data_IF_560621038363
#
_entry.id   IF_560621038363
#
_cell.length_a   1.000
_cell.length_b   1.000
_cell.length_c   1.000
_cell.angle_alpha   90.00
_cell.angle_beta   90.00
_cell.angle_gamma   90.00
#
_symmetry.space_group_name_H-M   'P 1'
#
loop_
_entity.id
_entity.type
_entity.pdbx_description
1 polymer ?
#
# COMPACT_ATOMS: atom_id res chain seq x y z
N UNK A 1 -6.06 -34.69 6.23
CA UNK A 1 -6.59 -34.03 5.25
C UNK A 1 -7.61 -33.11 6.51
N UNK A 2 -7.76 -31.77 6.04
CA UNK A 2 -8.51 -30.71 6.68
C UNK A 2 -9.49 -30.42 5.60
N UNK A 3 -11.05 -30.50 6.39
CA UNK A 3 -12.32 -29.97 5.96
C UNK A 3 -12.86 -28.23 6.34
N UNK A 4 -13.37 -27.84 5.04
CA UNK A 4 -13.87 -26.69 5.98
C UNK A 4 -15.00 -25.94 4.96
N UNK A 5 -16.02 -25.23 5.16
CA UNK A 5 -16.74 -24.62 4.35
C UNK A 5 -15.97 -23.37 3.70
N UNK A 6 -15.12 -22.79 4.43
CA UNK A 6 -14.76 -21.16 3.84
C UNK A 6 -13.19 -21.30 3.83
N UNK A 7 -12.57 -21.31 2.74
CA UNK A 7 -10.72 -21.18 3.21
C UNK A 7 -10.32 -19.75 2.79
N UNK A 8 -9.95 -19.33 3.81
CA UNK A 8 -9.34 -17.70 3.52
C UNK A 8 -7.88 -17.68 2.98
N UNK A 9 -6.84 -17.33 2.22
CA UNK A 9 -5.78 -17.44 2.19
C UNK A 9 -5.18 -15.75 2.47
N UNK A 10 -4.58 -15.69 3.38
CA UNK A 10 -3.77 -14.45 3.81
C UNK A 10 -4.72 -13.65 4.71
N UNK A 11 -4.31 -13.52 5.74
CA UNK A 11 -4.69 -12.79 7.07
C UNK A 11 -4.54 -11.49 7.47
N UNK A 12 -4.70 -10.74 6.17
CA UNK A 12 -4.31 -9.37 6.05
C UNK A 12 -5.99 -8.77 6.11
N UNK A 13 -6.18 -7.28 6.00
CA UNK A 13 -7.25 -6.58 6.08
C UNK A 13 -8.69 -7.26 5.16
N UNK A 14 -8.28 -8.12 4.13
CA UNK A 14 -9.59 -8.17 3.46
C UNK A 14 -9.79 -9.60 3.87
N UNK A 15 -9.15 -10.77 4.04
CA UNK A 15 -9.00 -11.74 4.92
C UNK A 15 -9.89 -12.02 6.26
N UNK A 16 -9.07 -10.83 7.16
CA UNK A 16 -9.87 -10.59 8.64
C UNK A 16 -11.50 -10.14 8.32
N UNK A 17 -11.66 -8.84 7.63
CA UNK A 17 -12.97 -8.70 7.60
C UNK A 17 -13.88 -9.35 6.68
N UNK A 18 -13.31 -10.65 5.59
CA UNK A 18 -14.24 -11.66 5.36
C UNK A 18 -14.68 -12.82 6.18
N UNK A 19 -13.79 -13.08 7.00
CA UNK A 19 -13.92 -13.82 8.26
C UNK A 19 -15.07 -13.21 9.04
N UNK A 20 -14.54 -12.05 9.60
CA UNK A 20 -15.92 -11.30 10.74
C UNK A 20 -16.98 -11.59 10.22
N UNK A 21 -17.03 -11.31 8.61
CA UNK A 21 -18.87 -10.75 8.11
C UNK A 21 -18.88 -12.23 7.76
N UNK A 22 -18.79 -13.29 7.54
CA UNK A 22 -19.21 -14.39 7.26
C UNK A 22 -19.58 -15.26 8.68
N UNK A 23 -18.48 -14.90 9.60
CA UNK A 23 -19.00 -15.50 10.97
C UNK A 23 -20.34 -15.11 11.35
N UNK A 24 -21.00 -13.45 11.25
CA UNK A 24 -21.93 -12.71 11.47
C UNK A 24 -22.98 -12.91 10.91
N UNK A 25 -22.74 -13.42 9.56
CA UNK A 25 -24.08 -13.80 9.01
C UNK A 25 -24.46 -15.24 8.67
N UNK A 26 -23.34 -16.35 9.21
CA UNK A 26 -23.21 -17.61 9.30
C UNK A 26 -22.49 -18.35 10.36
N UNK A 27 -23.35 -18.11 11.36
CA UNK A 27 -22.83 -18.23 12.74
C UNK A 27 -21.86 -20.05 13.01
N UNK A 28 -22.94 -20.46 12.49
CA UNK A 28 -22.05 -22.23 12.08
C UNK A 28 -21.21 -22.54 10.96
N UNK A 29 -20.86 -21.73 10.37
CA UNK A 29 -20.30 -22.05 9.36
C UNK A 29 -18.35 -21.69 9.80
N UNK A 30 -18.15 -23.58 9.00
CA UNK A 30 -16.56 -23.28 8.97
C UNK A 30 -15.79 -22.89 8.55
N UNK A 31 -14.98 -22.30 9.24
CA UNK A 31 -13.95 -20.99 8.49
C UNK A 31 -12.44 -21.42 8.60
N UNK A 32 -11.81 -21.56 8.34
CA UNK A 32 -10.09 -21.27 8.29
C UNK A 32 -9.45 -20.11 7.47
N UNK A 33 -8.79 -19.45 8.42
CA UNK A 33 -7.71 -18.49 7.68
C UNK A 33 -6.46 -19.01 8.05
N UNK A 34 -5.51 -19.52 6.70
CA UNK A 34 -3.95 -19.68 6.39
C UNK A 34 -3.26 -17.84 6.46
N UNK A 35 -1.96 -17.95 6.98
CA UNK A 35 -1.19 -16.91 6.83
C UNK A 35 0.28 -17.51 6.74
N UNK A 36 0.80 -17.12 5.95
CA UNK A 36 2.51 -17.91 5.41
C UNK A 36 3.69 -17.32 7.06
N UNK A 37 2.95 -16.15 7.40
CA UNK A 37 3.76 -15.14 8.44
C UNK A 37 3.07 -15.36 10.03
N UNK A 38 3.89 -15.13 11.12
CA UNK A 38 3.24 -15.54 12.10
C UNK A 38 1.69 -14.38 12.58
N UNK A 39 1.48 -14.60 14.03
CA UNK A 39 0.46 -13.86 14.39
C UNK A 39 0.79 -12.83 14.94
N UNK A 40 -0.01 -12.02 14.94
CA UNK A 40 0.15 -10.22 15.11
C UNK A 40 1.25 -9.98 16.27
N UNK A 41 0.73 -10.59 17.25
CA UNK A 41 1.54 -10.61 18.92
C UNK A 41 2.69 -11.50 18.89
N UNK A 42 3.28 -11.91 17.86
CA UNK A 42 4.73 -13.36 17.48
C UNK A 42 5.27 -12.12 16.25
N UNK A 43 4.64 -10.70 15.83
CA UNK A 43 5.33 -10.63 14.22
C UNK A 43 6.56 -9.45 15.18
N UNK A 44 7.91 -9.85 15.03
CA UNK A 44 9.24 -9.77 15.78
C UNK A 44 9.97 -8.81 14.64
N UNK A 45 10.24 -7.66 14.19
CA UNK A 45 11.40 -7.52 13.19
C UNK A 45 12.58 -7.01 14.02
N UNK A 46 13.90 -7.12 13.74
CA UNK A 46 15.18 -6.82 14.12
C UNK A 46 15.17 -5.12 14.14
N UNK A 47 15.01 -4.87 12.74
CA UNK A 47 14.98 -3.22 11.64
C UNK A 47 13.85 -2.34 13.05
N UNK A 48 12.58 -2.72 13.23
CA UNK A 48 11.87 -2.30 14.15
C UNK A 48 12.34 -1.71 15.29
N UNK A 49 13.61 -2.28 16.07
CA UNK A 49 13.99 -2.70 17.26
C UNK A 49 15.31 -1.53 17.16
N UNK A 50 15.92 -1.04 16.21
CA UNK A 50 16.99 -0.31 15.34
C UNK A 50 17.95 -0.72 15.17
N UNK A 51 18.14 -2.26 15.16
CA UNK A 51 18.78 -3.22 14.31
C UNK A 51 18.71 -2.73 12.44
N UNK A 52 19.94 -3.53 11.94
CA UNK A 52 20.21 -3.84 10.61
C UNK A 52 18.93 -4.84 10.03
N UNK A 53 18.48 -4.55 8.82
CA UNK A 53 17.18 -5.78 8.48
C UNK A 53 18.54 -7.06 8.25
N UNK A 54 17.33 -8.23 8.68
CA UNK A 54 18.42 -9.50 8.28
C UNK A 54 17.47 -9.92 7.13
N UNK A 55 17.00 -9.37 6.19
CA UNK A 55 16.45 -10.29 4.87
C UNK A 55 15.85 -11.53 5.24
N UNK A 56 14.57 -11.71 6.21
CA UNK A 56 13.67 -12.35 6.48
C UNK A 56 13.09 -13.29 5.50
N UNK A 57 13.22 -14.62 5.10
CA UNK A 57 12.47 -15.32 4.11
C UNK A 57 10.54 -14.35 4.13
N UNK A 58 10.66 -15.21 5.46
CA UNK A 58 9.42 -14.27 5.80
C UNK A 58 9.27 -12.84 6.37
N UNK A 59 8.93 -11.73 5.65
CA UNK A 59 9.04 -10.58 6.44
C UNK A 59 7.98 -10.26 7.55
N UNK A 60 8.52 -10.17 8.76
CA UNK A 60 7.28 -10.29 9.86
C UNK A 60 6.79 -8.72 10.03
N UNK A 61 6.77 -7.03 8.83
CA UNK A 61 6.61 -6.57 8.95
C UNK A 61 5.49 -6.58 7.73
N UNK A 62 6.13 -6.76 6.50
CA UNK A 62 4.80 -7.27 5.40
C UNK A 62 4.02 -8.16 5.43
N UNK A 63 4.23 -9.52 6.09
CA UNK A 63 3.18 -10.79 5.99
C UNK A 63 3.58 -11.08 7.38
N UNK A 64 2.00 -11.91 8.20
CA UNK A 64 1.58 -12.19 8.46
C UNK A 64 -0.06 -12.14 9.41
N UNK A 65 -0.64 -12.36 10.12
CA UNK A 65 -1.87 -11.72 10.28
C UNK A 65 -2.12 -10.40 11.33
N UNK A 66 -2.52 -10.00 10.12
CA UNK A 66 -3.59 -8.62 10.16
C UNK A 66 -2.71 -7.54 8.92
N UNK A 67 -1.80 -8.50 8.17
CA UNK A 67 -0.91 -8.08 7.35
C UNK A 67 0.07 -7.12 7.53
N UNK A 68 0.46 -6.43 5.74
CA UNK A 68 1.19 -5.30 6.12
C UNK A 68 0.93 -3.90 6.81
N UNK A 69 -0.82 -3.56 7.05
CA UNK A 69 -1.28 -3.03 7.53
C UNK A 69 -1.34 -3.03 9.33
N UNK A 70 -1.16 -4.03 9.57
CA UNK A 70 -0.86 -3.98 11.09
C UNK A 70 0.39 -2.61 11.21
N UNK A 71 1.77 -3.13 10.49
CA UNK A 71 2.91 -1.78 11.58
C UNK A 71 2.41 -0.60 10.39
N UNK A 72 2.03 -0.40 9.57
CA UNK A 72 1.66 0.65 8.62
C UNK A 72 1.03 2.38 10.04
N UNK A 73 1.10 3.27 9.51
CA UNK A 73 0.48 4.78 10.35
C UNK A 73 -0.99 4.37 10.39
N UNK A 74 -1.17 3.60 9.61
CA UNK A 74 -2.87 2.86 9.65
C UNK A 74 -4.00 4.10 9.44
N UNK A 75 -3.21 4.74 8.08
CA UNK A 75 -4.68 5.90 7.54
C UNK A 75 -6.05 5.37 6.91
N UNK A 76 -6.67 5.06 7.34
CA UNK A 76 -7.65 4.67 6.71
C UNK A 76 -8.58 5.88 5.95
N UNK A 77 -9.09 5.51 4.82
CA UNK A 77 -9.35 6.26 3.92
C UNK A 77 -10.54 6.41 3.53
N UNK A 78 -11.68 7.34 4.05
CA UNK A 78 -13.00 7.07 3.66
C UNK A 78 -13.87 7.44 2.75
N UNK A 79 -13.59 6.99 1.80
CA UNK A 79 -14.09 7.67 -0.09
C UNK A 79 -13.59 6.74 -0.86
N UNK A 80 -14.22 6.86 -2.05
CA UNK A 80 -13.78 6.08 -3.20
C UNK A 80 -12.69 6.67 -4.15
N UNK A 81 -12.17 8.18 -3.74
CA UNK A 81 -11.57 8.90 -5.05
C UNK A 81 -10.29 8.10 -5.31
N UNK A 82 -9.59 7.08 -4.33
CA UNK A 82 -8.40 6.46 -4.37
C UNK A 82 -8.71 5.17 -3.08
N UNK A 83 -7.27 4.77 -3.04
CA UNK A 83 -6.70 3.29 -2.48
C UNK A 83 -7.42 2.23 -3.54
N UNK A 84 -7.48 2.25 -4.60
CA UNK A 84 -7.64 1.13 -5.66
C UNK A 84 -8.87 1.78 -6.81
N UNK A 85 -10.01 0.46 -7.06
CA UNK A 85 -10.68 0.57 -7.95
C UNK A 85 -11.81 -0.23 -8.10
N UNK A 86 -12.04 0.08 -6.37
CA UNK A 86 -13.20 -0.56 -5.85
C UNK A 86 -14.55 0.16 -6.41
N UNK A 87 -14.45 1.38 -6.48
CA UNK A 87 -15.75 2.09 -6.96
C UNK A 87 -16.08 1.98 -8.52
N UNK A 88 -15.13 2.00 -9.37
CA UNK A 88 -14.98 1.17 -10.69
C UNK A 88 -16.12 0.34 -10.82
N UNK A 89 -15.52 -1.08 -9.79
CA UNK A 89 -15.97 -2.87 -10.07
C UNK A 89 -17.81 -2.67 -9.29
N UNK A 90 -17.66 -1.49 -8.61
CA UNK A 90 -18.91 -1.73 -7.69
C UNK A 90 -20.18 -0.56 -7.52
N UNK A 91 -19.57 0.51 -8.14
CA UNK A 91 -20.00 2.16 -8.26
C UNK A 91 -19.64 2.66 -6.91
N UNK A 92 -19.97 4.00 -6.90
CA UNK A 92 -19.52 5.01 -5.70
C UNK A 92 -20.46 4.41 -4.62
N UNK A 93 -22.14 4.42 -4.69
CA UNK A 93 -22.82 4.44 -3.57
C UNK A 93 -22.30 2.56 -2.63
N UNK A 94 -22.39 1.54 -3.60
CA UNK A 94 -22.16 0.06 -2.96
C UNK A 94 -20.92 0.35 -2.25
N UNK A 95 -19.69 1.08 -3.00
CA UNK A 95 -17.86 1.12 -2.45
C UNK A 95 -17.74 1.74 -1.15
N UNK A 96 -18.59 2.66 -0.89
CA UNK A 96 -18.48 3.48 0.10
C UNK A 96 -19.90 3.10 1.31
N UNK A 97 -20.64 2.55 1.09
CA UNK A 97 -21.72 1.70 1.62
C UNK A 97 -20.47 0.59 2.79
N UNK A 98 -20.08 -0.26 2.04
CA UNK A 98 -19.12 -1.15 2.80
C UNK A 98 -17.52 -0.44 3.24
N UNK A 99 -17.37 0.80 2.76
CA UNK A 99 -16.06 1.56 3.33
C UNK A 99 -16.73 1.93 4.86
N UNK A 100 -18.10 2.67 4.85
CA UNK A 100 -18.38 3.44 5.87
C UNK A 100 -18.38 1.75 6.98
N UNK A 101 -19.26 0.73 6.32
CA UNK A 101 -18.92 -0.79 7.75
C UNK A 101 -17.54 -0.75 8.16
N UNK A 102 -17.06 -0.75 7.22
CA UNK A 102 -15.21 -0.74 7.86
C UNK A 102 -14.89 0.22 8.70
N UNK A 103 -15.37 1.35 8.83
CA UNK A 103 -15.05 2.25 9.45
C UNK A 103 -15.89 2.00 10.72
N UNK A 104 -17.17 1.82 10.77
CA UNK A 104 -17.68 1.15 12.41
C UNK A 104 -17.08 0.16 12.74
N UNK A 105 -16.93 -0.99 12.30
CA UNK A 105 -16.38 -2.08 12.50
C UNK A 105 -14.92 -1.69 13.48
N UNK A 106 -13.97 -0.96 13.06
CA UNK A 106 -12.83 -0.74 13.78
C UNK A 106 -13.14 0.23 14.63
N UNK A 107 -14.11 0.98 14.44
CA UNK A 107 -14.61 1.94 16.09
C UNK A 107 -15.31 1.08 17.13
N UNK A 108 -15.52 0.11 16.67
CA UNK A 108 -16.38 -1.46 17.56
C UNK A 108 -15.16 -1.71 18.31
N UNK A 109 -13.93 -1.80 17.66
CA UNK A 109 -12.35 -2.82 18.03
C UNK A 109 -11.88 -1.80 18.72
N UNK A 110 -11.68 -0.57 19.13
CA UNK A 110 -10.45 0.60 19.42
C UNK A 110 -11.16 1.21 20.30
N UNK A 111 -10.22 1.09 21.68
CA UNK A 111 -10.87 2.23 22.85
C UNK A 111 -10.92 3.39 22.11
N UNK A 112 -10.13 4.25 21.90
CA UNK A 112 -10.05 5.35 21.96
C UNK A 112 -9.71 6.13 20.02
N UNK A 113 -11.28 5.85 19.48
CA UNK A 113 -11.24 5.98 18.13
C UNK A 113 -10.89 6.93 17.75
N UNK A 114 -10.13 7.55 16.76
CA UNK A 114 -9.50 9.35 16.68
C UNK A 114 -10.63 9.91 15.53
N UNK A 115 -10.74 10.83 15.77
CA UNK A 115 -11.40 12.08 14.85
C UNK A 115 -11.09 12.03 13.59
N UNK A 116 -12.51 11.87 12.67
CA UNK A 116 -11.89 11.76 11.03
C UNK A 116 -11.59 13.57 11.01
N UNK A 117 -10.48 13.92 9.67
CA UNK A 117 -9.90 14.47 9.18
C UNK A 117 -10.82 14.39 7.95
N UNK A 118 -11.82 15.67 7.61
CA UNK A 118 -12.71 15.73 6.64
C UNK A 118 -11.93 16.72 5.46
N UNK A 119 -12.77 16.82 4.02
CA UNK A 119 -11.99 17.75 3.02
C UNK A 119 -12.26 19.09 3.17
N UNK A 120 -11.43 20.23 2.77
CA UNK A 120 -11.32 21.70 3.33
C UNK A 120 -11.29 21.95 1.94
N UNK A 121 -12.75 22.74 1.60
CA UNK A 121 -13.24 23.67 0.83
C UNK A 121 -12.07 25.08 0.19
N UNK A 122 -11.51 25.67 0.78
CA UNK A 122 -10.50 26.47 0.79
C UNK A 122 -8.98 25.71 -0.32
N UNK A 123 -9.16 24.83 0.92
CA UNK A 123 -7.65 23.94 -0.10
C UNK A 123 -8.13 23.78 -1.10
N UNK A 124 -9.60 23.11 -1.82
CA UNK A 124 -9.72 22.59 -2.86
C UNK A 124 -9.59 23.61 -4.04
N UNK A 125 -10.15 24.61 -3.44
CA UNK A 125 -9.93 25.99 -4.27
C UNK A 125 -8.66 26.38 -4.84
N UNK A 126 -8.42 26.93 -3.26
CA UNK A 126 -6.55 27.17 -3.88
C UNK A 126 -5.29 26.51 -4.82
N UNK A 127 -6.37 24.85 -5.00
CA UNK A 127 -5.49 24.18 -5.76
C UNK A 127 -6.06 24.25 -7.15
N UNK A 128 -7.70 24.42 -7.23
CA UNK A 128 -8.22 24.38 -8.54
C UNK A 128 -7.73 25.98 -9.16
N UNK A 129 -7.52 26.93 -8.82
CA UNK A 129 -6.65 27.94 -8.93
C UNK A 129 -5.49 28.35 -9.40
N UNK A 130 -4.42 26.97 -9.60
CA UNK A 130 -3.48 26.94 -9.82
C UNK A 130 -3.03 25.50 -10.37
N UNK A 131 -4.60 24.83 -11.52
CA UNK A 131 -4.80 23.87 -11.98
C UNK A 131 -4.31 22.74 -11.36
N UNK A 132 -4.20 22.46 -10.00
CA UNK A 132 -4.50 21.08 -9.22
C UNK A 132 -5.63 20.70 -8.87
N UNK A 133 -5.77 19.59 -8.66
CA UNK A 133 -6.75 19.01 -8.15
C UNK A 133 -6.51 18.23 -7.09
N UNK A 134 -7.14 19.02 -5.75
CA UNK A 134 -6.72 18.41 -4.71
C UNK A 134 -7.98 17.20 -4.50
N UNK A 135 -7.78 16.01 -4.13
CA UNK A 135 -8.45 14.76 -3.91
C UNK A 135 -9.70 14.46 -2.67
N UNK A 136 -10.97 14.73 -2.62
CA UNK A 136 -11.69 14.71 -1.88
C UNK A 136 -11.43 13.27 -0.54
N UNK A 137 -11.21 13.82 0.68
CA UNK A 137 -10.75 12.74 1.36
C UNK A 137 -11.29 13.27 2.88
N UNK A 138 -11.81 11.96 3.59
CA UNK A 138 -11.67 11.88 4.70
C UNK A 138 -11.00 10.56 5.52
N UNK A 139 -10.23 10.81 6.43
CA UNK A 139 -9.11 10.41 6.96
C UNK A 139 -9.26 9.75 8.17
N UNK A 140 -9.12 8.59 8.54
CA UNK A 140 -8.56 8.79 10.12
C UNK A 140 -7.38 7.35 10.33
N UNK A 141 -6.82 8.77 10.90
CA UNK A 141 -5.45 8.08 11.09
C UNK A 141 -5.25 7.68 12.61
N UNK A 142 -5.21 6.11 13.03
CA UNK A 142 -5.22 5.46 14.63
C UNK A 142 -3.33 5.41 15.09
N UNK A 143 -2.54 5.73 14.14
CA UNK A 143 -1.26 5.50 14.15
C UNK A 143 -0.93 4.15 13.99
N UNK A 144 0.29 3.79 14.21
CA UNK A 144 0.75 2.13 14.19
C UNK A 144 0.52 1.41 15.22
N UNK A 145 0.87 2.60 16.69
CA UNK A 145 0.86 1.41 18.03
C UNK A 145 -1.00 1.57 18.25
N UNK A 146 -1.86 2.05 17.89
CA UNK A 146 -3.06 1.98 17.87
C UNK A 146 -4.11 0.93 17.66
N UNK A 147 -3.45 0.92 15.98
CA UNK A 147 -3.80 0.15 15.00
C UNK A 147 -3.44 -1.55 15.20
N UNK A 148 -1.99 -1.85 15.93
CA UNK A 148 -1.67 -2.92 16.28
C UNK A 148 -2.82 -3.58 17.25
N UNK A 149 -3.30 -2.65 18.18
CA UNK A 149 -4.24 -3.24 19.12
C UNK A 149 -5.43 -3.61 18.74
N UNK A 150 -6.36 -2.23 18.01
CA UNK A 150 -7.26 -2.54 17.44
C UNK A 150 -7.35 -3.18 16.42
N UNK A 151 -6.60 -4.14 15.81
CA UNK A 151 -6.62 -5.09 14.92
C UNK A 151 -6.13 -6.63 15.65
N UNK A 152 -5.50 -6.45 17.36
CA UNK A 152 -5.31 -7.66 18.07
C UNK A 152 -6.69 -7.96 18.43
N UNK A 153 -7.36 -6.89 19.22
CA UNK A 153 -8.74 -6.98 19.11
C UNK A 153 -9.93 -7.91 18.49
N UNK A 154 -9.56 -7.37 16.94
CA UNK A 154 -10.78 -8.10 16.15
C UNK A 154 -9.66 -9.14 15.89
N UNK A 155 -8.73 -9.64 15.90
CA UNK A 155 -8.44 -11.00 15.68
C UNK A 155 -8.77 -11.95 17.02
N UNK A 156 -8.49 -11.36 18.18
CA UNK A 156 -8.96 -12.29 19.29
C UNK A 156 -10.62 -12.51 19.42
N UNK A 157 -11.41 -11.56 18.68
CA UNK A 157 -12.92 -12.09 18.46
C UNK A 157 -12.98 -12.81 17.29
N UNK A 158 -12.13 -12.64 16.38
CA UNK A 158 -12.42 -14.13 15.54
C UNK A 158 -12.01 -15.43 16.21
N UNK A 159 -11.18 -15.51 17.14
CA UNK A 159 -10.68 -16.68 17.58
C UNK A 159 -11.50 -16.82 18.78
N UNK A 160 -12.45 -16.50 19.52
CA UNK A 160 -13.32 -16.85 20.53
C UNK A 160 -15.17 -16.91 19.77
N UNK A 161 -14.80 -16.56 18.55
CA UNK A 161 -16.35 -16.66 17.46
C UNK A 161 -15.88 -17.82 16.82
N UNK A 162 -14.99 -18.63 17.22
CA UNK A 162 -14.56 -20.05 16.26
C UNK A 162 -13.75 -20.67 14.88
N UNK A 163 -13.30 -19.27 15.04
CA UNK A 163 -12.64 -19.25 13.45
C UNK A 163 -10.98 -19.50 13.79
N UNK A 164 -10.76 -20.30 12.89
CA UNK A 164 -9.31 -21.20 13.20
C UNK A 164 -8.39 -20.38 12.30
N UNK A 165 -7.77 -19.78 13.13
CA UNK A 165 -6.01 -19.05 11.80
C UNK A 165 -5.24 -19.73 12.73
N UNK A 166 -4.67 -20.12 11.15
CA UNK A 166 -3.15 -20.65 11.53
C UNK A 166 -2.16 -19.84 10.74
N UNK A 167 -1.46 -19.63 11.31
CA UNK A 167 -0.13 -18.77 11.12
C UNK A 167 0.78 -19.92 10.26
N UNK A 168 2.23 -19.01 10.43
CA UNK A 168 3.46 -20.23 9.71
C UNK A 168 3.12 -21.04 8.62
N UNK A 169 1.54 -20.66 8.12
CA UNK A 169 0.86 -21.39 7.09
C UNK A 169 0.96 -20.94 5.53
N UNK A 170 1.96 -21.53 4.93
CA UNK A 170 2.03 -20.71 3.18
C UNK A 170 1.17 -22.22 2.00
N UNK A 171 0.31 -21.38 1.27
CA UNK A 171 -0.36 -21.97 0.31
C UNK A 171 0.43 -21.75 -1.06
N UNK A 172 1.06 -23.24 -1.04
CA UNK A 172 2.02 -23.45 -1.97
C UNK A 172 1.47 -23.99 -3.53
N UNK A 173 -0.22 -25.02 -3.24
CA UNK A 173 -0.94 -24.87 -4.34
C UNK A 173 -2.53 -24.66 -4.11
N UNK A 174 -3.36 -24.80 -5.20
CA UNK A 174 -4.80 -24.80 -4.82
C UNK A 174 -5.11 -25.35 -5.99
N UNK A 175 -5.92 -26.33 -6.45
CA UNK A 175 -6.63 -26.88 -7.78
C UNK A 175 -7.89 -27.18 -6.98
N UNK A 176 -8.90 -27.88 -8.17
CA UNK A 176 -10.34 -28.13 -8.62
C UNK A 176 -10.55 -29.50 -8.77
N UNK A 177 -10.27 -30.46 -8.04
CA UNK A 177 -9.88 -31.84 -8.55
C UNK A 177 -11.60 -32.28 -8.86
N UNK A 178 -12.60 -31.56 -8.52
CA UNK A 178 -14.11 -31.85 -8.92
C UNK A 178 -15.05 -30.51 -8.54
N UNK A 179 -15.96 -30.41 -9.85
CA UNK A 179 -16.63 -29.13 -9.41
C UNK A 179 -17.62 -28.92 -8.04
N UNK A 180 -17.47 -29.87 -7.04
CA UNK A 180 -17.86 -29.31 -5.62
C UNK A 180 -17.00 -28.59 -4.57
N UNK A 181 -15.51 -28.67 -4.63
CA UNK A 181 -15.13 -28.68 -3.70
C UNK A 181 -13.35 -28.21 -4.07
N UNK A 182 -12.69 -27.02 -3.30
CA UNK A 182 -10.99 -26.95 -3.99
C UNK A 182 -9.82 -27.76 -2.82
N UNK A 183 -8.70 -28.14 -3.25
CA UNK A 183 -7.67 -28.58 -2.30
C UNK A 183 -6.66 -27.34 -2.28
N UNK A 184 -6.29 -27.12 -1.16
CA UNK A 184 -5.67 -26.62 -0.99
C UNK A 184 -4.21 -27.16 -0.47
N UNK A 185 -2.76 -27.00 -1.11
CA UNK A 185 -1.76 -27.66 -0.74
C UNK A 185 -1.11 -26.43 0.00
N UNK A 186 -0.90 -27.04 1.73
CA UNK A 186 -0.54 -25.94 2.72
C UNK A 186 0.76 -26.69 3.35
N UNK A 187 1.95 -25.59 3.68
CA UNK A 187 3.42 -25.84 4.51
C UNK A 187 3.29 -24.90 5.37
N UNK A 188 3.17 -25.52 6.83
CA UNK A 188 2.68 -25.48 7.97
C UNK A 188 4.05 -25.57 8.75
N UNK A 189 5.22 -24.73 9.39
CA UNK A 189 6.98 -25.36 10.14
C UNK A 189 6.85 -26.45 9.34
N UNK A 190 7.37 -26.44 8.11
CA UNK A 190 7.99 -27.82 7.11
C UNK A 190 6.77 -29.18 7.04
N UNK A 191 6.13 -29.29 7.62
CA UNK A 191 4.60 -30.56 7.37
C UNK A 191 3.70 -29.77 6.30
N UNK A 192 3.76 -30.81 5.06
CA UNK A 192 2.64 -30.10 4.10
C UNK A 192 0.99 -31.00 4.24
N UNK A 193 0.00 -30.69 4.04
CA UNK A 193 -0.20 -31.03 4.10
C UNK A 193 -1.84 -30.40 3.46
N UNK A 194 -3.35 -31.12 3.13
CA UNK A 194 -4.62 -30.45 1.74
C UNK A 194 -5.62 -29.87 3.28
N UNK A 195 -6.08 -28.74 2.72
CA UNK A 195 -7.45 -28.59 2.95
C UNK A 195 -8.27 -28.17 1.76
N UNK A 196 -9.56 -28.93 2.00
CA UNK A 196 -10.68 -29.15 1.28
C UNK A 196 -10.87 -27.99 2.01
N UNK A 197 -11.83 -27.30 0.80
CA UNK A 197 -13.17 -26.14 1.07
C UNK A 197 -14.04 -26.15 0.07
N UNK A 198 -14.84 -26.08 0.31
CA UNK A 198 -16.11 -25.24 -1.13
C UNK A 198 -16.03 -24.14 -1.40
N UNK A 199 -16.14 -23.28 -1.01
CA UNK A 199 -15.68 -21.43 -1.12
C UNK A 199 -13.90 -21.35 -0.88
N UNK A 200 -13.02 -20.68 -1.92
CA UNK A 200 -11.41 -20.23 -1.11
C UNK A 200 -11.67 -18.54 -1.46
N UNK A 201 -11.11 -18.02 -0.27
CA UNK A 201 -10.67 -16.03 -0.82
C UNK A 201 -9.52 -16.13 -0.61
N UNK A 202 -8.65 -15.59 -1.92
CA UNK A 202 -7.35 -15.50 -1.59
C UNK A 202 -7.48 -13.83 -1.65
N UNK A 203 -6.31 -13.84 -0.36
CA UNK A 203 -6.56 -12.66 0.33
C UNK A 203 -5.43 -11.74 0.36
N UNK A 204 -3.78 -12.23 -0.42
CA UNK A 204 -2.79 -12.55 -0.01
C UNK A 204 -2.19 -11.28 0.33
N UNK A 205 -2.60 -10.05 -0.15
CA UNK A 205 -2.13 -8.66 -0.34
C UNK A 205 -1.04 -9.01 -1.14
N UNK A 206 0.17 -8.01 -2.21
CA UNK A 206 0.91 -7.54 -2.42
C UNK A 206 1.98 -8.76 -2.17
N UNK A 207 2.48 -8.73 -1.36
CA UNK A 207 3.15 -10.10 -1.37
C UNK A 207 3.20 -11.58 -1.62
N UNK A 208 1.75 -11.71 -2.07
CA UNK A 208 0.96 -12.71 -2.64
C UNK A 208 1.10 -12.75 -4.30
N UNK A 209 1.30 -11.16 -4.85
CA UNK A 209 0.83 -11.46 -6.95
C UNK A 209 1.66 -12.59 -7.25
N UNK A 210 2.83 -13.53 -7.11
CA UNK A 210 3.25 -14.45 -7.56
C UNK A 210 2.21 -16.02 -7.03
N UNK A 211 1.41 -15.76 -6.26
CA UNK A 211 1.07 -16.94 -6.53
C UNK A 211 -0.08 -16.61 -6.46
N UNK A 212 -0.82 -15.39 -6.39
CA UNK A 212 -2.68 -15.10 -7.41
C UNK A 212 -1.97 -15.02 -9.07
N UNK A 213 -0.68 -14.73 -9.86
CA UNK A 213 -0.27 -15.37 -10.65
C UNK A 213 -0.30 -16.90 -11.28
N UNK A 214 0.25 -17.50 -10.28
CA UNK A 214 -0.02 -19.11 -10.42
C UNK A 214 -1.49 -19.76 -10.15
N UNK A 215 -2.08 -18.71 -9.55
CA UNK A 215 -3.75 -19.46 -9.86
C UNK A 215 -4.50 -18.81 -10.60
N UNK A 216 -3.79 -17.94 -11.62
CA UNK A 216 -4.93 -17.58 -12.78
C UNK A 216 -4.15 -18.05 -13.68
N UNK A 217 -2.69 -18.73 -13.98
CA UNK A 217 -2.10 -19.85 -14.43
C UNK A 217 -3.00 -21.06 -14.05
N UNK A 218 -3.06 -21.72 -13.03
CA UNK A 218 -3.64 -22.83 -12.89
C UNK A 218 -5.21 -23.23 -13.44
N UNK A 219 -5.97 -21.94 -13.36
CA UNK A 219 -7.68 -22.40 -13.43
C UNK A 219 -7.67 -21.30 -14.95
N UNK A 220 -6.65 -21.21 -15.95
CA UNK A 220 -7.13 -20.86 -16.81
C UNK A 220 -7.90 -19.04 -16.48
N UNK A 221 -7.24 -18.51 -15.60
CA UNK A 221 -8.14 -17.12 -15.66
C UNK A 221 -7.21 -15.81 -16.43
N UNK A 222 -8.26 -15.10 -17.12
CA UNK A 222 -7.35 -13.89 -18.52
C UNK A 222 -7.05 -13.18 -17.09
N UNK A 223 -6.01 -12.42 -17.34
CA UNK A 223 -5.99 -11.37 -16.56
C UNK A 223 -5.28 -9.83 -17.36
N UNK A 224 -5.40 -8.40 -16.58
CA UNK A 224 -4.87 -7.42 -16.99
C UNK A 224 -3.60 -6.87 -16.32
N UNK A 225 -2.41 -6.33 -17.23
CA UNK A 225 -1.25 -5.71 -16.75
C UNK A 225 -1.99 -4.30 -15.93
N UNK A 226 -1.61 -4.21 -14.63
CA UNK A 226 -1.98 -2.77 -14.11
C UNK A 226 -0.75 -1.79 -13.95
N UNK A 227 -1.16 -0.62 -14.13
CA UNK A 227 -0.57 0.70 -14.58
C UNK A 227 0.85 0.60 -13.46
N UNK A 228 2.06 1.22 -13.36
CA UNK A 228 2.51 1.70 -12.65
C UNK A 228 2.90 2.78 -12.54
N UNK A 229 3.45 2.97 -11.32
CA UNK A 229 3.99 4.83 -10.88
C UNK A 229 5.65 4.64 -10.68
N UNK A 230 6.42 5.76 -11.03
CA UNK A 230 7.70 5.47 -10.92
C UNK A 230 7.62 7.22 -10.20
N UNK A 231 8.42 7.39 -9.31
CA UNK A 231 9.05 9.10 -9.02
C UNK A 231 9.79 8.63 -8.05
N UNK A 232 9.88 10.01 -7.27
CA UNK A 232 10.77 10.18 -6.22
C UNK A 232 9.97 10.42 -4.71
N UNK A 233 10.51 10.09 -3.63
CA UNK A 233 9.98 11.14 -2.64
C UNK A 233 11.04 11.96 -2.24
N UNK A 234 9.88 13.06 -1.97
CA UNK A 234 10.18 14.67 -1.22
C UNK A 234 10.42 14.77 0.02
N UNK A 235 11.35 15.55 0.17
CA UNK A 235 11.40 15.92 1.88
C UNK A 235 11.63 17.30 2.20
N UNK A 236 11.24 17.80 2.59
CA UNK A 236 11.37 19.22 3.16
C UNK A 236 11.39 20.04 4.54
N UNK A 237 11.33 21.17 4.54
CA UNK A 237 10.67 21.95 6.23
C UNK A 237 9.13 21.31 6.48
N UNK A 238 8.86 21.07 7.22
CA UNK A 238 7.44 20.51 7.35
C UNK A 238 6.43 22.04 7.56
N UNK A 239 6.65 23.43 7.86
CA UNK A 239 6.12 24.14 8.26
C UNK A 239 5.43 25.43 6.75
N UNK A 240 5.94 24.59 5.24
CA UNK A 240 5.88 24.92 4.03
C UNK A 240 4.53 24.00 3.87
N UNK A 241 4.12 22.70 4.28
CA UNK A 241 2.92 22.26 4.23
C UNK A 241 2.06 22.05 5.23
N UNK A 242 2.70 22.74 6.13
CA UNK A 242 1.63 22.94 7.42
C UNK A 242 -0.11 23.40 7.19
N UNK A 243 -0.28 24.22 6.52
CA UNK A 243 -1.54 24.95 6.16
C UNK A 243 -2.76 23.66 5.57
N UNK A 244 -1.81 22.68 5.09
CA UNK A 244 -2.47 21.57 4.58
C UNK A 244 -2.49 20.70 5.59
N UNK A 245 -1.87 20.02 5.78
CA UNK A 245 -1.26 19.17 6.97
C UNK A 245 -2.33 19.49 8.23
N UNK A 246 -2.43 20.81 8.91
CA UNK A 246 -3.28 21.22 9.88
C UNK A 246 -5.00 21.02 9.46
N UNK A 247 -5.55 21.50 8.42
CA UNK A 247 -6.55 21.06 8.14
C UNK A 247 -7.25 19.57 7.60
N UNK A 248 -6.15 19.04 6.72
CA UNK A 248 -6.67 17.66 6.00
C UNK A 248 -5.72 16.49 5.76
N UNK A 249 -5.09 16.43 7.17
CA UNK A 249 -3.81 15.38 7.64
C UNK A 249 -2.99 15.01 6.56
N UNK A 250 -3.38 14.52 5.52
CA UNK A 250 -2.70 13.35 4.18
C UNK A 250 -3.44 14.69 2.76
N UNK A 251 -2.68 15.34 2.12
CA UNK A 251 -3.23 15.93 1.07
C UNK A 251 -2.81 15.12 0.12
N UNK A 252 -3.78 14.80 -0.56
CA UNK A 252 -3.41 13.74 -1.80
C UNK A 252 -3.95 14.93 -3.33
N UNK A 253 -2.70 15.25 -4.04
CA UNK A 253 -3.29 16.29 -5.37
C UNK A 253 -2.70 15.35 -6.35
N UNK A 254 -3.43 16.04 -7.52
CA UNK A 254 -3.26 15.46 -9.08
C UNK A 254 -2.92 17.16 -9.72
N UNK A 255 -1.54 16.55 -10.48
CA UNK A 255 -0.87 17.30 -11.39
C UNK A 255 -1.49 17.16 -12.90
N UNK A 256 -2.06 18.01 -13.66
CA UNK A 256 -1.78 17.68 -15.34
C UNK A 256 -0.22 18.60 -15.85
N UNK A 257 0.84 17.59 -16.15
CA UNK A 257 1.60 17.82 -16.37
C UNK A 257 2.04 19.14 -17.88
N UNK A 258 2.41 20.10 -18.16
CA UNK A 258 2.57 21.32 -19.17
C UNK A 258 2.88 20.17 -20.60
N UNK A 259 4.51 19.86 -20.46
CA UNK A 259 5.02 19.39 -21.36
C UNK A 259 4.27 17.87 -21.94
N UNK A 260 3.64 17.33 -20.84
CA UNK A 260 3.64 16.02 -21.58
C UNK A 260 1.77 15.72 -21.70
N UNK A 261 1.19 16.65 -20.67
CA UNK A 261 0.04 16.09 -20.69
C UNK A 261 -0.23 15.12 -19.60
N UNK A 262 0.51 14.79 -18.96
CA UNK A 262 0.35 13.25 -18.16
C UNK A 262 0.45 13.64 -16.52
N UNK A 263 -0.55 12.24 -16.06
CA UNK A 263 -1.05 12.62 -14.83
C UNK A 263 -0.01 12.42 -13.55
N UNK A 264 0.41 13.25 -12.77
CA UNK A 264 1.31 12.84 -11.47
C UNK A 264 0.30 12.98 -10.27
N UNK A 265 0.74 12.49 -9.18
CA UNK A 265 0.18 12.32 -8.09
C UNK A 265 0.99 12.59 -6.93
N UNK A 266 0.88 13.66 -6.11
CA UNK A 266 0.92 14.05 -4.75
C UNK A 266 0.61 13.05 -3.72
N UNK A 267 0.74 12.09 -2.73
CA UNK A 267 0.22 11.56 -2.08
C UNK A 267 1.70 10.60 -1.02
N UNK A 268 0.69 9.81 0.22
CA UNK A 268 1.53 9.27 1.05
C UNK A 268 2.17 10.45 1.77
N UNK A 269 1.69 11.65 2.48
CA UNK A 269 2.07 12.82 3.34
C UNK A 269 2.39 12.46 4.06
N UNK A 270 3.30 12.70 5.28
CA UNK A 270 3.95 12.06 6.25
C UNK A 270 4.43 14.01 7.37
N UNK A 271 3.63 14.28 8.20
CA UNK A 271 4.29 15.70 8.77
C UNK A 271 4.76 15.02 10.02
N UNK A 272 5.77 15.60 10.04
CA UNK A 272 6.80 15.34 11.15
C UNK A 272 7.27 14.19 10.64
N UNK A 273 7.39 13.40 9.07
CA UNK A 273 7.84 11.73 9.23
C UNK A 273 9.22 12.15 9.04
N UNK A 274 9.51 11.15 8.64
CA UNK A 274 10.88 10.73 8.05
C UNK A 274 10.72 9.95 6.32
N UNK A 275 11.65 10.06 5.51
CA UNK A 275 11.92 8.58 4.71
C UNK A 275 12.68 8.06 5.14
N UNK A 276 12.02 6.55 4.86
CA UNK A 276 12.67 5.16 4.87
C UNK A 276 13.33 4.63 3.34
N UNK A 277 13.51 3.51 3.95
CA UNK A 277 13.79 2.68 2.87
C UNK A 277 12.91 1.58 2.91
N UNK A 278 12.09 0.95 2.01
CA UNK A 278 12.03 -0.09 1.39
C UNK A 278 12.01 -1.39 1.04
N UNK A 279 12.98 -2.45 1.06
CA UNK A 279 13.25 -3.57 0.37
C UNK A 279 11.93 -4.78 0.13
N UNK A 280 12.19 -4.40 -1.46
CA UNK A 280 11.11 -5.51 -1.77
C UNK A 280 12.01 -6.36 -3.11
N UNK A 281 11.93 -7.71 -2.45
CA UNK A 281 12.50 -9.00 -3.43
C UNK A 281 13.96 -8.44 -3.74
N UNK A 282 14.84 -7.70 -2.70
CA UNK A 282 16.34 -6.96 -3.21
C UNK A 282 16.61 -6.06 -3.69
N UNK A 283 15.47 -5.23 -3.92
CA UNK A 283 15.13 -3.72 -4.83
C UNK A 283 14.98 -2.59 -3.56
N UNK A 284 15.70 -1.80 -3.28
CA UNK A 284 15.43 -0.98 -2.10
C UNK A 284 15.24 0.20 -2.90
N UNK A 285 13.66 1.01 -2.80
CA UNK A 285 12.63 2.02 -3.16
C UNK A 285 12.71 3.04 -1.29
N UNK A 286 12.79 4.28 -2.06
CA UNK A 286 12.29 5.08 -0.87
C UNK A 286 10.96 5.06 -0.35
N UNK A 287 10.30 5.42 1.23
CA UNK A 287 9.20 5.61 1.02
C UNK A 287 9.26 6.25 2.56
N UNK A 288 7.95 6.40 2.91
CA UNK A 288 7.58 7.61 4.36
C UNK A 288 7.28 6.88 5.55
N UNK A 289 7.40 7.48 6.57
CA UNK A 289 6.54 7.24 7.70
C UNK A 289 6.17 7.97 8.72
N UNK A 290 5.49 8.13 9.49
CA UNK A 290 5.01 9.43 9.97
C UNK A 290 4.93 8.09 11.73
N UNK A 291 5.25 8.81 12.80
CA UNK A 291 4.75 8.89 13.83
C UNK A 291 3.76 9.21 14.85
N UNK A 292 3.09 8.46 15.68
CA UNK A 292 1.86 9.45 16.06
C UNK A 292 2.88 10.29 17.49
N UNK A 293 3.31 9.39 18.38
CA UNK A 293 4.07 10.31 18.94
C UNK A 293 4.82 11.74 19.01
N UNK A 294 4.28 12.19 19.69
CA UNK A 294 4.99 13.65 19.13
C UNK A 294 6.09 13.77 19.43
N UNK A 295 7.05 13.13 19.96
CA UNK A 295 8.24 12.73 20.78
C UNK A 295 9.58 12.03 19.71
N UNK A 296 8.65 11.58 18.95
CA UNK A 296 9.68 11.18 17.78
C UNK A 296 9.18 11.49 15.84
N UNK A 297 8.50 13.11 16.25
CA UNK A 297 8.22 13.45 14.93
C UNK A 297 9.86 14.50 14.65
N UNK A 298 9.93 15.07 13.41
CA UNK A 298 11.33 15.68 12.82
C UNK A 298 10.20 17.00 12.71
N UNK A 299 11.65 18.29 11.92
CA UNK A 299 11.05 19.09 11.78
C UNK A 299 10.55 19.03 10.24
N UNK A 300 11.05 18.13 9.70
CA UNK A 300 10.65 17.62 8.02
C UNK A 300 9.09 17.03 8.12
N UNK A 301 8.74 17.59 6.72
CA UNK A 301 7.93 16.70 6.18
C UNK A 301 7.72 15.56 4.54
N UNK A 302 7.49 14.25 4.80
CA UNK A 302 7.88 14.25 3.12
C UNK A 302 6.10 13.40 2.61
N UNK A 303 6.54 13.75 1.30
CA UNK A 303 5.24 12.89 0.65
C UNK A 303 6.30 12.22 -1.07
N UNK A 304 5.18 11.31 -1.40
CA UNK A 304 5.92 10.98 -2.84
C UNK A 304 5.16 11.72 -3.80
N UNK A 305 6.34 11.83 -5.11
CA UNK A 305 5.71 12.26 -6.22
C UNK A 305 5.63 11.27 -7.67
N UNK A 306 4.91 10.83 -7.85
CA UNK A 306 4.56 9.63 -8.49
C UNK A 306 4.06 10.01 -10.51
N UNK A 307 4.58 9.17 -11.23
CA UNK A 307 4.45 9.83 -12.73
C UNK A 307 3.53 8.57 -12.84
N UNK A 308 2.42 8.15 -13.46
CA UNK A 308 1.63 6.94 -13.79
C UNK A 308 1.52 6.49 -15.14
N UNK A 309 2.18 5.22 -15.61
CA UNK A 309 2.30 4.87 -16.75
C UNK A 309 1.71 3.36 -17.20
N UNK A 310 1.38 3.84 -18.32
CA UNK A 310 0.83 2.87 -18.99
C UNK A 310 1.02 2.48 -19.96
N UNK A 311 1.43 1.18 -20.05
CA UNK A 311 1.98 0.15 -21.11
C UNK A 311 0.98 -0.58 -22.05
N UNK A 312 1.35 0.05 -23.44
CA UNK A 312 0.31 -1.04 -24.44
C UNK A 312 1.25 -1.87 -24.78
N UNK A 313 0.17 -3.02 -25.82
CA UNK A 313 1.19 -3.63 -26.99
C UNK A 313 2.55 -2.92 -27.86
N UNK A 314 3.71 -3.88 -27.89
CA UNK A 314 3.45 -4.84 -27.15
C UNK A 314 4.45 -5.15 -25.82
N UNK A 315 4.44 -4.14 -25.44
CA UNK A 315 5.19 -4.61 -23.56
C UNK A 315 4.07 -4.13 -22.95
N UNK A 316 4.01 -5.46 -22.20
CA UNK A 316 3.02 -5.76 -21.34
C UNK A 316 3.25 -6.13 -19.93
N UNK A 317 5.15 -5.53 -19.35
CA UNK A 317 5.00 -6.15 -18.20
C UNK A 317 5.61 -4.69 -17.26
N UNK A 318 4.72 -3.96 -17.32
CA UNK A 318 4.92 -2.65 -16.57
C UNK A 318 6.06 -2.98 -15.22
N UNK A 319 5.88 -3.76 -14.50
CA UNK A 319 6.23 -4.08 -13.17
C UNK A 319 7.71 -4.30 -13.56
N UNK A 320 8.02 -4.99 -14.19
CA UNK A 320 9.69 -5.45 -14.96
C UNK A 320 9.94 -3.94 -15.43
N UNK A 321 9.69 -3.40 -15.92
CA UNK A 321 10.35 -1.74 -16.33
C UNK A 321 10.14 -0.79 -14.66
N UNK A 322 9.49 -0.62 -14.03
CA UNK A 322 9.61 -0.24 -12.65
C UNK A 322 10.87 -0.83 -11.69
N UNK A 323 10.62 -2.06 -11.72
CA UNK A 323 11.98 -2.81 -11.13
C UNK A 323 13.51 -2.68 -11.91
N UNK A 324 13.00 -2.68 -13.00
CA UNK A 324 14.71 -1.99 -13.72
C UNK A 324 15.32 -0.95 -13.29
N UNK A 325 14.20 0.47 -12.99
CA UNK A 325 14.26 1.70 -13.15
C UNK A 325 14.89 1.80 -11.88
N UNK A 326 13.85 1.04 -10.45
CA UNK A 326 14.62 1.02 -9.59
C UNK A 326 16.18 0.17 -9.30
N UNK A 327 16.32 -0.94 -10.26
CA UNK A 327 17.79 -1.29 -9.61
C UNK A 327 18.37 -0.78 -10.56
N UNK A 328 18.46 0.17 -11.24
CA UNK A 328 19.52 1.26 -11.88
C UNK A 328 19.75 2.27 -10.72
N UNK A 329 18.70 2.50 -10.42
CA UNK A 329 19.13 3.48 -9.07
C UNK A 329 19.79 3.22 -7.55
N UNK A 330 19.41 1.44 -7.08
CA UNK A 330 20.50 0.65 -6.28
C UNK A 330 21.86 0.26 -7.02
N UNK A 331 21.76 0.29 -8.34
CA UNK A 331 23.44 -0.02 -9.13
C UNK A 331 24.52 1.38 -8.51
N UNK A 332 24.06 2.73 -9.23
CA UNK A 332 24.12 3.96 -8.60
C UNK A 332 24.51 4.51 -7.28
N UNK A 333 23.29 4.22 -6.30
CA UNK A 333 23.66 4.46 -4.76
C UNK A 333 23.85 3.38 -4.46
N UNK A 334 24.92 2.50 -4.71
CA UNK A 334 25.36 1.15 -4.06
C UNK A 334 24.96 0.49 -3.32
N UNK A 335 23.98 0.04 -4.12
CA UNK A 335 22.86 -0.88 -3.10
C UNK A 335 21.89 0.34 -2.07
N UNK A 336 21.61 1.20 -2.10
CA UNK A 336 21.06 1.92 -1.46
C UNK A 336 19.90 3.03 -2.58
N UNK A 337 19.27 4.09 -1.75
CA UNK A 337 19.03 4.84 -2.35
C UNK A 337 19.50 6.14 -2.44
N UNK A 338 19.19 6.86 -3.59
CA UNK A 338 20.10 8.01 -3.94
C UNK A 338 19.24 9.04 -3.30
N UNK A 339 19.78 10.38 -2.75
CA UNK A 339 19.25 11.45 -2.83
C UNK A 339 19.96 12.41 -3.30
N UNK A 340 18.89 13.23 -4.09
CA UNK A 340 19.52 14.84 -4.50
C UNK A 340 19.35 15.80 -3.77
N UNK A 341 19.40 17.14 -4.38
CA UNK A 341 19.00 17.99 -3.40
C UNK A 341 18.00 19.07 -5.04
N UNK A 342 17.26 19.50 -4.95
CA UNK A 342 16.43 19.89 -5.90
C UNK A 342 16.99 21.00 -7.16
N UNK A 343 17.91 21.81 -5.80
CA UNK A 343 18.79 23.23 -6.94
C UNK A 343 19.60 22.50 -7.80
N UNK A 344 20.41 21.13 -7.04
CA UNK A 344 21.17 20.85 -8.51
C UNK A 344 20.96 19.88 -9.28
N UNK A 345 19.69 19.43 -9.25
CA UNK A 345 18.74 18.63 -9.71
C UNK A 345 18.97 19.43 -11.16
N UNK A 346 18.00 20.76 -11.15
CA UNK A 346 17.54 21.99 -11.83
C UNK A 346 19.16 22.65 -12.78
N UNK A 347 20.03 22.83 -11.84
CA UNK A 347 20.85 23.06 -12.46
C UNK A 347 22.19 21.95 -13.25
N UNK A 348 21.49 20.65 -13.88
CA UNK A 348 21.81 19.21 -14.03
C UNK A 348 23.15 18.81 -13.58
N UNK A 349 23.08 19.03 -12.40
CA UNK A 349 24.59 18.44 -11.77
C UNK A 349 24.17 17.46 -10.27
N UNK A 350 25.65 16.89 -10.45
CA UNK A 350 24.91 16.12 -8.68
C UNK A 350 24.69 16.53 -7.87
N UNK A 351 24.45 16.29 -6.21
CA UNK A 351 24.63 16.10 -5.15
C UNK A 351 25.89 15.61 -4.43
N UNK A 352 27.23 16.28 -3.88
CA UNK A 352 27.82 15.48 -3.21
C UNK A 352 27.48 15.81 -1.38
N UNK A 353 28.34 15.07 -0.63
CA UNK A 353 28.45 14.92 0.60
C UNK A 353 28.30 16.47 0.99
N UNK A 354 29.78 17.43 0.51
CA UNK A 354 29.46 18.78 0.91
C UNK A 354 28.74 19.33 0.35
N UNK A 355 27.59 19.32 -0.50
CA UNK A 355 26.50 19.96 -0.86
C UNK A 355 25.37 19.62 0.41
N UNK A 356 25.13 18.28 0.79
CA UNK A 356 24.17 17.66 1.49
C UNK A 356 24.77 18.53 2.56
N UNK A 357 25.97 18.07 2.93
CA UNK A 357 25.93 18.88 4.44
C UNK A 357 25.52 19.83 4.97
N UNK A 358 25.89 20.87 3.90
CA UNK A 358 25.60 22.36 3.86
C UNK A 358 23.91 22.73 3.77
N UNK A 359 23.11 21.88 3.43
CA UNK A 359 21.73 21.89 3.43
C UNK A 359 20.85 22.46 4.48
N UNK A 360 19.77 23.20 4.29
CA UNK A 360 18.75 23.43 5.29
C UNK A 360 17.50 22.58 5.99
N UNK A 361 18.08 21.14 4.42
CA UNK A 361 16.64 20.31 5.19
C UNK A 361 17.60 19.10 5.43
N UNK A 362 17.83 18.83 6.50
CA UNK A 362 18.47 17.70 6.76
C UNK A 362 17.73 16.60 6.60
N UNK A 363 18.70 15.67 5.68
CA UNK A 363 17.93 13.70 5.59
C UNK A 363 17.48 12.98 6.27
N UNK A 364 16.40 12.45 6.57
CA UNK A 364 16.44 11.72 7.58
C UNK A 364 16.65 10.22 7.15
N UNK A 365 16.79 9.63 5.92
CA UNK A 365 17.54 8.85 5.55
C UNK A 365 18.67 8.95 4.89
N UNK A 366 19.30 7.38 5.70
CA UNK A 366 21.07 7.33 5.05
C UNK A 366 21.29 6.92 3.85
N UNK A 367 20.96 8.39 3.17
CA UNK A 367 21.16 7.52 1.31
C UNK A 367 22.46 7.97 0.61
N UNK A 368 22.55 7.59 -0.28
CA UNK A 368 23.82 8.07 -1.21
C UNK A 368 23.49 9.44 -2.06
N UNK A 369 24.27 10.48 -1.96
CA UNK A 369 24.24 11.72 -2.10
C UNK A 369 24.52 11.32 -3.94
N UNK A 370 24.00 11.91 -5.00
CA UNK A 370 24.25 11.44 -5.94
C UNK A 370 23.15 11.94 -7.13
N UNK A 371 22.63 11.77 -8.76
CA UNK A 371 22.10 12.42 -9.62
C UNK A 371 20.95 11.37 -10.00
N UNK A 372 19.89 11.70 -9.95
CA UNK A 372 18.73 10.79 -10.06
C UNK A 372 18.53 10.90 -11.36
N UNK A 373 18.82 12.04 -12.72
CA UNK A 373 18.86 12.09 -14.17
C UNK A 373 19.13 11.28 -14.19
N UNK A 374 20.38 10.07 -14.02
CA UNK A 374 21.00 9.51 -14.34
C UNK A 374 20.15 7.78 -14.28
N UNK A 375 18.91 8.10 -13.98
CA UNK A 375 17.94 6.71 -13.81
C UNK A 375 16.77 7.17 -14.20
N UNK A 376 16.16 8.17 -13.82
CA UNK A 376 14.73 8.65 -14.09
C UNK A 376 14.55 8.80 -15.39
N UNK A 377 14.05 8.22 -16.46
CA UNK A 377 13.41 8.36 -17.43
C UNK A 377 13.29 10.06 -17.96
N UNK A 378 13.59 10.66 -18.65
CA UNK A 378 13.52 12.00 -18.95
C UNK A 378 12.21 12.53 -19.23
N UNK A 379 11.03 11.95 -19.56
CA UNK A 379 9.58 12.34 -19.57
C UNK A 379 8.80 12.36 -17.80
N UNK A 380 9.39 11.22 -17.29
CA UNK A 380 9.17 11.26 -15.57
C UNK A 380 9.71 12.36 -15.10
N UNK A 381 10.95 12.59 -15.34
CA UNK A 381 12.07 13.29 -14.34
C UNK A 381 11.22 14.94 -15.05
N UNK A 382 10.69 15.31 -16.25
CA UNK A 382 10.56 16.76 -16.55
C UNK A 382 8.80 16.07 -15.77
N UNK A 383 8.12 15.35 -15.93
CA UNK A 383 6.59 15.35 -14.96
C UNK A 383 7.09 15.61 -13.65
N UNK A 384 7.84 15.29 -12.54
CA UNK A 384 8.47 15.52 -11.26
C UNK A 384 8.50 16.69 -10.91
N UNK A 385 9.63 17.27 -12.21
CA UNK A 385 10.19 18.79 -12.01
C UNK A 385 9.10 19.76 -12.17
N UNK A 386 8.17 19.32 -12.94
CA UNK A 386 6.87 20.55 -13.76
C UNK A 386 6.08 20.20 -11.82
N UNK A 387 5.55 18.85 -11.37
CA UNK A 387 4.51 18.96 -10.37
C UNK A 387 5.14 19.71 -9.02
N UNK A 388 6.45 19.68 -8.79
CA UNK A 388 7.19 20.86 -7.49
C UNK A 388 6.86 21.58 -8.08
N UNK A 389 7.01 22.78 -8.85
CA UNK A 389 6.43 23.81 -9.18
C UNK A 389 5.56 24.32 -9.40
N UNK A 390 4.04 23.50 -9.96
CA UNK A 390 3.21 23.17 -9.73
C UNK A 390 2.62 23.21 -8.03
N UNK A 391 3.01 22.67 -6.99
CA UNK A 391 2.81 22.50 -5.84
C UNK A 391 3.45 23.94 -5.22
N UNK A 392 4.43 24.10 -5.51
CA UNK A 392 5.33 25.47 -4.84
C UNK A 392 4.35 26.64 -4.79
N UNK A 393 3.26 26.58 -6.10
CA UNK A 393 2.00 27.81 -6.08
C UNK A 393 1.02 27.89 -4.77
N UNK A 394 0.62 26.56 -4.52
CA UNK A 394 -0.18 26.29 -3.17
C UNK A 394 0.57 26.03 -1.92
N UNK A 395 1.68 25.30 -1.85
CA UNK A 395 2.82 25.79 -0.43
C UNK A 395 4.35 26.34 -1.47
N UNK A 396 4.28 27.79 -0.83
CA UNK A 396 5.60 28.25 -1.59
C UNK A 396 6.75 27.65 -0.49
N UNK A 397 7.80 27.76 -1.07
CA UNK A 397 9.07 26.55 -0.50
C UNK A 397 9.18 25.59 -1.04
N UNK A 398 8.37 24.70 -1.62
CA UNK A 398 8.44 23.24 -2.15
C UNK A 398 9.24 23.25 -3.23
N UNK A 399 9.80 23.95 -3.78
CA UNK A 399 10.27 24.02 -5.38
C UNK A 399 11.95 24.73 -4.63
N UNK A 400 12.18 24.74 -2.98
CA UNK A 400 13.07 25.28 -2.84
C UNK A 400 14.77 24.83 -3.31
N UNK A 401 15.82 25.41 -3.55
CA UNK A 401 16.71 24.18 -3.84
C UNK A 401 17.28 23.53 -2.92
N UNK A 402 17.28 23.64 -1.50
CA UNK A 402 17.50 22.61 -0.55
C UNK A 402 16.03 21.64 -0.17
N UNK A 403 14.87 21.62 -0.76
CA UNK A 403 14.18 20.24 -1.02
C UNK A 403 15.21 18.88 -1.55
N UNK A 404 14.36 18.10 -0.98
CA UNK A 404 15.46 16.60 -0.94
C UNK A 404 14.67 16.17 -1.87
N UNK A 405 15.33 14.92 -2.88
CA UNK A 405 14.61 14.23 -3.87
C UNK A 405 14.97 12.88 -3.46
N UNK A 406 14.80 11.78 -3.25
CA UNK A 406 14.92 10.42 -3.04
C UNK A 406 14.53 9.75 -4.23
N UNK A 407 15.94 9.07 -4.94
CA UNK A 407 15.17 8.11 -6.18
C UNK A 407 15.48 6.75 -6.44
N UNK A 408 15.08 5.42 -6.40
CA UNK A 408 13.66 6.14 -6.96
C UNK A 408 12.27 5.80 -5.86
N UNK A 409 11.39 6.10 -5.51
CA UNK A 409 10.33 5.51 -5.28
C UNK A 409 9.15 5.14 -6.53
N UNK A 410 8.78 3.06 -6.01
CA UNK A 410 8.46 2.63 -7.19
C UNK A 410 6.60 2.53 -6.61
N UNK A 411 5.70 2.21 -7.04
CA UNK A 411 4.56 1.61 -6.63
C UNK A 411 4.00 0.30 -7.87
N UNK A 412 4.37 -0.49 -7.30
CA UNK A 412 3.46 -1.83 -8.18
C UNK A 412 2.42 -2.62 -7.84
N UNK A 413 1.37 -2.41 -8.80
CA UNK A 413 0.20 -3.42 -8.56
C UNK A 413 -0.15 -4.68 -9.49
N UNK A 414 -0.49 -5.21 -8.23
CA UNK A 414 -0.73 -7.25 -9.15
C UNK A 414 -1.29 -6.66 -9.64
N UNK A 415 -1.15 -7.96 -10.72
CA UNK A 415 -2.08 -8.16 -11.95
C UNK A 415 -3.78 -7.88 -11.67
N UNK A 416 -4.79 -7.68 -12.90
CA UNK A 416 -6.24 -7.86 -12.03
C UNK A 416 -7.03 -8.89 -13.00
N UNK A 417 -6.79 -9.79 -12.31
CA UNK A 417 -7.54 -10.85 -12.94
C UNK A 417 -9.12 -10.39 -13.23
N UNK A 418 -9.58 -11.16 -14.18
CA UNK A 418 -10.75 -11.25 -15.09
C UNK A 418 -11.75 -12.06 -13.74
N UNK A 419 -12.81 -11.50 -13.35
CA UNK A 419 -13.86 -11.54 -11.98
C UNK A 419 -15.05 -11.19 -12.80
N UNK A 420 -16.23 -12.02 -12.21
CA UNK A 420 -17.56 -11.71 -12.20
C UNK A 420 -17.64 -10.62 -11.62
N UNK A 421 -19.09 -9.74 -11.41
CA UNK A 421 -19.18 -8.46 -10.58
C UNK A 421 -19.10 -8.66 -8.66
N UNK A 422 -19.25 -10.08 -8.40
CA UNK A 422 -18.82 -10.72 -7.42
C UNK A 422 -17.16 -10.68 -6.71
N UNK A 423 -16.93 -10.74 -7.57
CA UNK A 423 -15.36 -10.87 -7.69
C UNK A 423 -14.77 -12.40 -7.56
N UNK A 424 -15.67 -13.05 -8.20
CA UNK A 424 -15.34 -14.25 -7.85
C UNK A 424 -14.90 -14.36 -9.80
N UNK A 425 -14.00 -15.40 -9.78
CA UNK A 425 -13.16 -16.04 -11.22
C UNK A 425 -13.69 -16.61 -11.59
N UNK A 426 -13.76 -17.67 -10.93
CA UNK A 426 -14.32 -19.64 -11.00
C UNK A 426 -15.46 -19.94 -9.93
N UNK A 427 -16.45 -20.49 -10.22
CA UNK A 427 -17.89 -20.83 -9.05
C UNK A 427 -16.53 -21.18 -7.55
N UNK A 428 -16.96 -20.38 -6.82
CA UNK A 428 -16.08 -20.39 -5.17
C UNK A 428 -14.94 -20.13 -5.06
N UNK A 429 -14.22 -19.38 -5.90
CA UNK A 429 -13.00 -19.22 -5.96
C UNK A 429 -13.07 -17.25 -6.30
N UNK A 430 -12.63 -16.71 -5.00
CA UNK A 430 -12.84 -15.56 -5.15
C UNK A 430 -11.45 -14.54 -4.93
N UNK A 431 -10.95 -13.64 -5.40
CA UNK A 431 -9.71 -12.58 -5.76
C UNK A 431 -10.02 -11.56 -5.51
N UNK A 432 -9.25 -10.69 -4.09
CA UNK A 432 -9.48 -9.66 -2.96
C UNK A 432 -8.60 -9.18 -2.58
N UNK A 433 -8.45 -7.75 -2.66
CA UNK A 433 -7.52 -6.98 -1.92
C UNK A 433 -6.88 -6.81 -2.78
N UNK A 434 -4.96 -6.12 -2.26
CA UNK A 434 -4.27 -5.77 -2.91
C UNK A 434 -3.42 -6.92 -4.29
N UNK A 435 -3.65 -8.15 -3.70
CA UNK A 435 -3.23 -8.96 -4.71
C UNK A 435 -4.27 -9.33 -5.76
N UNK A 436 -5.20 -8.70 -5.73
CA UNK A 436 -6.05 -9.13 -6.66
C UNK A 436 -6.34 -7.76 -7.87
N UNK A 437 -5.21 -6.81 -7.62
CA UNK A 437 -4.73 -5.44 -8.17
C UNK A 437 -6.11 -4.34 -8.31
N UNK A 438 -6.92 -4.56 -7.47
CA UNK A 438 -8.26 -3.76 -7.90
C UNK A 438 -8.03 -3.26 -6.35
N UNK A 439 -7.74 -3.38 -5.58
CA UNK A 439 -7.56 -2.54 -3.88
C UNK A 439 -5.74 -1.92 -3.80
N UNK A 440 -5.92 -0.51 -2.96
CA UNK A 440 -4.62 -0.39 -3.25
C UNK A 440 -4.18 0.46 -1.64
N UNK A 441 -5.22 -0.36 -0.54
CA UNK A 441 -5.42 0.32 0.25
C UNK A 441 -6.21 -0.43 1.56
N UNK A 442 -6.50 0.14 3.29
CA UNK A 442 -6.52 -0.85 4.02
C UNK A 442 -7.84 -1.25 3.82
N UNK A 443 -9.15 0.22 3.73
CA UNK A 443 -10.12 0.52 3.34
C UNK A 443 -11.02 -0.48 2.54
N UNK A 444 -10.29 -0.19 1.40
CA UNK A 444 -10.73 -1.08 0.18
C UNK A 444 -10.56 -2.33 0.37
N UNK A 445 -9.61 -3.03 0.91
CA UNK A 445 -9.41 -4.26 1.25
C UNK A 445 -9.88 -4.58 2.08
N UNK A 446 -10.37 -4.29 3.39
CA UNK A 446 -11.44 -4.55 3.99
C UNK A 446 -12.86 -4.65 3.84
N UNK A 447 -13.40 -3.30 2.79
CA UNK A 447 -14.30 -3.36 2.19
C UNK A 447 -14.70 -4.72 0.97
N UNK A 448 -13.83 -4.83 0.11
CA UNK A 448 -13.68 -6.30 -0.55
C UNK A 448 -14.10 -7.13 0.40
N UNK A 449 -13.68 -7.62 1.30
CA UNK A 449 -13.46 -8.39 2.18
C UNK A 449 -15.41 -8.90 2.25
N UNK A 450 -15.64 -7.87 3.25
CA UNK A 450 -17.33 -7.94 3.80
C UNK A 450 -18.16 -8.04 2.95
N UNK A 451 -17.95 -7.36 1.38
CA UNK A 451 -18.80 -7.67 0.23
C UNK A 451 -18.59 -9.02 -0.26
N UNK A 452 -17.50 -9.38 -0.75
CA UNK A 452 -17.67 -11.11 -0.91
C UNK A 452 -18.28 -12.17 0.09
N UNK A 453 -17.95 -11.89 1.05
CA UNK A 453 -18.63 -12.85 2.63
C UNK A 453 -20.42 -12.13 2.43
N UNK A 454 -20.74 -11.54 1.58
CA UNK A 454 -21.85 -11.31 1.14
C UNK A 454 -22.31 -12.16 -0.25
N UNK A 455 -21.54 -12.62 -0.52
CA UNK A 455 -22.25 -13.43 -1.51
C UNK A 455 -21.85 -14.52 -1.91
N UNK A 456 -21.31 -14.92 -0.54
CA UNK A 456 -21.20 -16.36 0.06
C UNK A 456 -22.23 -16.59 0.54
#
# INVERSE_FOLDING_TARGET
>A
MRNTNTLIIGGGMGGLFAAFHLRSRYPNMDIIIIDKGAMLKDRKCPASMGKACVHCKTCAITSGVAGSGAFSDAKFNIGTAYGGTLSEELGDDVAMNYINQVDKILEGFSENYPKMFESNEDLKLKCVQNNLRLLDMNVRHLGTDRNAVTMQHLIDYLIDNKIEIIDHADCIGLYKPVDEYFVAEVVEHNHQYNIQADNVIVATGRGGADFVKKICNEFDIESEANAVDVGVRVEMKDIIWKEFSDKIYEPKILCKTKTFEDQTRMFCFNQGGIVSAENNRGIITANGHSFADPTKKTENCNFAILSSIHFTEPFDQPTEYAENVSRMANMIGNGNVIVQRFGDLIRGRRTNEHRLSQNTVRPTLNATAGDISLVLPHRILTNIIETIYALDKVAPGTANDDTLLYGCESKYYSLKPKHNKNFEVIPGLYLIGDGSGISRGLSQAAAMGLYVADQI
#
